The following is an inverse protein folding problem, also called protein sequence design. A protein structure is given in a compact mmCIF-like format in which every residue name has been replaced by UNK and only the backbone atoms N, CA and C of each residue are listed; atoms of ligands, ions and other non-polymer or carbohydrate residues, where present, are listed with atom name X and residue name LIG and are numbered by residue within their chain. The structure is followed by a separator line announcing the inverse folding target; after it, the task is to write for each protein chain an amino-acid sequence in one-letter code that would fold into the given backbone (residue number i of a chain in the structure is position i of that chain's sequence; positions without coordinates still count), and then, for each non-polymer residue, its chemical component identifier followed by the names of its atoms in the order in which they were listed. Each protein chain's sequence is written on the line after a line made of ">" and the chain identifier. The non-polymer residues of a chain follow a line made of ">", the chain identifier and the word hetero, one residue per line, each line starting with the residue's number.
data_IF_481335029414
#
_entry.id   IF_481335029414
#
_cell.length_a   1.000
_cell.length_b   1.000
_cell.length_c   1.000
_cell.angle_alpha   90.00
_cell.angle_beta   90.00
_cell.angle_gamma   90.00
#
_symmetry.space_group_name_H-M   'P 1'
#
loop_
_entity.id
_entity.type
_entity.pdbx_description
1 polymer ?
#
# COMPACT_ATOMS: atom_id res chain seq x y z
N UNK A 1 -7.23 -7.00 -4.01
CA UNK A 1 -7.59 -7.51 -5.16
C UNK A 1 -6.82 -8.42 -5.71
N UNK A 2 -5.33 -8.05 -5.47
CA UNK A 2 -4.12 -9.16 -5.84
C UNK A 2 -4.03 -10.11 -5.28
N UNK A 3 -4.51 -9.89 -3.85
CA UNK A 3 -3.70 -10.93 -3.09
C UNK A 3 -5.13 -12.25 -3.11
N UNK A 4 -6.44 -11.68 -3.22
CA UNK A 4 -7.52 -12.38 -3.60
C UNK A 4 -7.01 -12.78 -5.25
N UNK A 5 -6.86 -12.31 -6.39
CA UNK A 5 -6.64 -13.17 -7.12
C UNK A 5 -5.18 -14.34 -7.59
N UNK A 6 -4.28 -13.99 -6.64
CA UNK A 6 -3.35 -14.91 -6.25
C UNK A 6 -3.84 -16.42 -5.76
N UNK A 7 -4.89 -15.66 -4.66
CA UNK A 7 -5.12 -17.39 -3.82
C UNK A 7 -6.06 -18.06 -4.78
N UNK A 8 -6.84 -17.18 -5.46
CA UNK A 8 -7.86 -18.49 -6.60
C UNK A 8 -6.74 -19.29 -7.09
N UNK A 9 -6.00 -19.06 -7.68
CA UNK A 9 -5.12 -20.03 -8.66
C UNK A 9 -3.73 -21.20 -7.51
N UNK A 10 -3.95 -20.86 -6.58
CA UNK A 10 -2.86 -21.76 -5.80
C UNK A 10 -2.79 -23.22 -5.33
N UNK A 11 -3.97 -23.53 -5.19
CA UNK A 11 -4.70 -24.68 -5.07
C UNK A 11 -6.15 -25.06 -5.09
N UNK A 12 -6.83 -25.92 -5.93
CA UNK A 12 -8.15 -26.38 -5.85
C UNK A 12 -8.49 -27.32 -4.87
N UNK A 13 -9.21 -26.80 -3.49
CA UNK A 13 -9.78 -27.30 -2.26
C UNK A 13 -11.41 -27.98 -2.82
N UNK A 14 -10.78 -29.25 -2.62
CA UNK A 14 -11.55 -30.52 -3.20
C UNK A 14 -12.72 -30.43 -2.04
N UNK A 15 -12.53 -30.10 -1.20
CA UNK A 15 -13.78 -30.35 0.44
C UNK A 15 -13.47 -29.14 1.29
N UNK A 16 -14.42 -28.96 1.96
CA UNK A 16 -14.61 -27.64 2.99
C UNK A 16 -13.32 -27.69 4.20
N UNK A 17 -12.87 -28.52 4.80
CA UNK A 17 -11.65 -28.66 5.59
C UNK A 17 -10.28 -28.82 4.84
N UNK A 18 -10.29 -28.87 3.15
CA UNK A 18 -8.83 -28.45 2.71
C UNK A 18 -9.19 -26.83 2.65
N UNK A 19 -9.87 -26.24 2.17
CA UNK A 19 -10.52 -24.72 2.30
C UNK A 19 -9.92 -24.42 3.84
N UNK A 20 -10.39 -25.10 4.92
CA UNK A 20 -10.50 -24.57 6.05
C UNK A 20 -8.89 -24.59 6.06
N UNK A 21 -8.26 -25.41 5.76
CA UNK A 21 -6.68 -25.77 6.15
C UNK A 21 -5.92 -24.66 5.17
N UNK A 22 -5.82 -24.65 3.87
CA UNK A 22 -5.92 -23.24 3.13
C UNK A 22 -6.05 -21.90 3.72
N UNK A 23 -6.97 -21.52 4.19
CA UNK A 23 -7.03 -20.05 5.17
C UNK A 23 -6.38 -20.50 6.27
N UNK A 24 -6.35 -21.44 6.89
CA UNK A 24 -5.16 -21.08 7.90
C UNK A 24 -3.99 -20.66 7.57
N UNK A 25 -3.10 -21.69 6.50
CA UNK A 25 -1.70 -21.66 6.05
C UNK A 25 -1.90 -19.48 5.29
N UNK A 26 -2.82 -19.66 4.78
CA UNK A 26 -2.66 -18.04 3.92
C UNK A 26 -2.82 -17.22 5.21
N UNK A 27 -3.80 -17.27 6.34
CA UNK A 27 -3.91 -16.14 7.40
C UNK A 27 -2.45 -16.18 8.23
N UNK A 28 -1.73 -17.13 8.38
CA UNK A 28 -0.11 -17.37 8.44
C UNK A 28 0.78 -16.71 7.67
N UNK A 29 0.71 -16.84 6.74
CA UNK A 29 1.51 -16.18 5.77
C UNK A 29 1.26 -14.59 6.21
N UNK A 30 -0.10 -13.91 5.65
CA UNK A 30 -0.37 -12.95 5.55
C UNK A 30 0.05 -12.33 6.65
N UNK A 31 -0.52 -12.97 8.11
CA UNK A 31 0.51 -12.71 9.45
C UNK A 31 2.25 -12.14 9.64
N UNK A 32 2.90 -13.22 8.95
CA UNK A 32 4.06 -13.10 9.09
C UNK A 32 4.77 -12.18 7.67
N UNK A 33 3.71 -12.08 6.65
CA UNK A 33 4.43 -10.86 5.67
C UNK A 33 3.83 -9.58 6.06
N UNK A 34 2.87 -9.10 6.61
CA UNK A 34 2.42 -7.65 7.05
C UNK A 34 3.42 -7.63 8.70
N UNK A 35 3.64 -8.38 9.09
CA UNK A 35 4.20 -8.55 10.44
C UNK A 35 5.99 -8.40 9.91
N UNK A 36 6.20 -8.54 9.54
CA UNK A 36 7.96 -8.03 9.16
C UNK A 36 7.57 -6.95 8.24
N UNK A 37 6.78 -6.28 7.40
CA UNK A 37 6.63 -5.01 6.84
C UNK A 37 6.75 -4.11 7.58
N UNK A 38 5.64 -4.38 8.71
CA UNK A 38 5.41 -3.56 10.34
C UNK A 38 6.36 -3.47 11.04
N UNK A 39 7.69 -4.58 11.14
CA UNK A 39 9.01 -4.22 11.80
C UNK A 39 9.79 -3.19 10.69
N UNK A 40 9.51 -3.42 9.70
CA UNK A 40 10.49 -2.32 8.41
C UNK A 40 9.88 -1.42 8.64
N UNK A 41 8.49 -1.01 8.66
CA UNK A 41 8.28 0.60 8.80
C UNK A 41 8.79 0.94 9.93
N UNK A 42 8.86 0.34 11.33
CA UNK A 42 9.13 0.64 12.95
C UNK A 42 10.11 0.61 12.45
N UNK A 43 11.65 0.17 11.98
CA UNK A 43 12.48 0.25 12.14
C UNK A 43 12.80 1.84 11.31
N UNK A 44 12.37 2.15 10.22
CA UNK A 44 12.57 3.55 9.25
C UNK A 44 12.36 4.62 10.04
N UNK A 45 11.32 4.84 11.16
CA UNK A 45 10.77 5.58 12.01
C UNK A 45 11.16 5.83 13.27
N UNK A 46 12.08 4.56 13.24
CA UNK A 46 13.25 5.19 14.35
C UNK A 46 14.48 5.76 14.17
N UNK A 47 15.04 4.99 12.59
CA UNK A 47 16.24 6.07 12.75
C UNK A 47 16.21 6.59 11.90
N UNK A 48 15.07 7.71 11.30
CA UNK A 48 14.57 8.75 11.19
C UNK A 48 14.45 9.38 11.83
N UNK A 49 14.01 9.10 13.64
CA UNK A 49 14.18 9.82 14.99
C UNK A 49 15.54 9.99 15.28
N UNK A 50 16.30 9.02 15.33
CA UNK A 50 17.26 8.65 16.35
C UNK A 50 18.39 9.56 15.06
N UNK A 51 18.15 10.03 13.40
CA UNK A 51 19.38 10.75 12.84
C UNK A 51 18.81 12.23 12.76
N UNK A 52 17.42 12.44 12.96
CA UNK A 52 16.54 13.59 12.54
C UNK A 52 16.35 14.56 13.80
N UNK A 53 16.79 14.15 15.16
CA UNK A 53 15.93 14.50 16.40
C UNK A 53 16.58 15.54 16.63
N UNK A 54 18.32 16.02 16.30
CA UNK A 54 18.84 17.38 16.89
C UNK A 54 19.09 18.25 16.10
N UNK A 55 18.79 18.29 14.48
CA UNK A 55 18.79 19.48 13.96
C UNK A 55 18.35 19.23 12.53
N UNK A 56 17.39 19.99 12.01
CA UNK A 56 16.78 20.27 10.69
C UNK A 56 15.62 19.72 10.42
N UNK A 57 14.47 20.29 10.61
CA UNK A 57 12.82 20.02 11.25
C UNK A 57 12.52 20.19 9.30
N UNK A 58 13.35 20.57 8.60
CA UNK A 58 13.09 20.78 6.63
C UNK A 58 13.16 19.89 5.86
N UNK A 59 13.21 18.59 6.53
CA UNK A 59 13.92 17.74 5.52
C UNK A 59 12.98 16.54 5.33
N UNK A 60 11.94 16.50 4.56
CA UNK A 60 11.37 15.21 3.86
C UNK A 60 11.95 14.68 2.49
N UNK A 61 13.00 14.61 2.12
CA UNK A 61 13.78 14.95 0.92
C UNK A 61 14.87 13.49 1.07
N UNK A 62 13.74 12.31 0.22
CA UNK A 62 14.99 10.98 0.31
C UNK A 62 16.37 11.59 -0.20
N UNK A 63 16.30 12.86 -1.01
CA UNK A 63 18.04 13.09 -1.64
C UNK A 63 18.79 13.10 -0.11
N UNK A 64 18.25 14.03 0.64
CA UNK A 64 18.76 14.48 1.97
C UNK A 64 19.12 13.40 2.93
N UNK A 65 18.29 12.66 3.04
CA UNK A 65 18.12 10.88 3.90
C UNK A 65 19.76 10.04 3.51
N UNK A 66 19.41 10.42 2.55
CA UNK A 66 20.81 9.36 1.90
C UNK A 66 22.29 10.37 1.91
N UNK A 67 22.27 12.06 2.31
CA UNK A 67 23.52 12.63 2.36
C UNK A 67 23.96 12.58 3.80
N UNK A 68 22.34 12.62 4.66
CA UNK A 68 22.47 12.45 6.12
C UNK A 68 22.60 11.00 6.91
N UNK A 69 22.71 10.04 6.36
CA UNK A 69 22.68 8.42 6.70
C UNK A 69 24.72 8.53 6.68
N UNK A 70 25.22 9.15 5.44
CA UNK A 70 26.57 9.10 4.71
C UNK A 70 27.55 9.27 6.20
N UNK A 71 27.25 10.41 6.80
CA UNK A 71 28.16 11.19 8.18
C UNK A 71 27.59 10.52 9.41
N UNK A 72 26.69 9.51 9.75
CA UNK A 72 26.28 9.27 10.86
C UNK A 72 26.23 7.78 11.12
N UNK A 73 25.97 7.00 9.78
CA UNK A 73 25.86 5.50 10.01
C UNK A 73 27.34 5.11 9.03
N UNK A 74 27.76 5.50 8.00
CA UNK A 74 29.22 5.50 7.27
C UNK A 74 28.42 5.09 5.81
N UNK A 75 29.29 5.21 4.82
CA UNK A 75 28.75 5.00 3.64
C UNK A 75 28.39 3.88 3.18
N UNK A 76 28.53 2.44 3.87
CA UNK A 76 27.92 1.39 4.01
C UNK A 76 26.47 0.82 4.24
N UNK A 77 25.85 2.19 5.18
CA UNK A 77 24.37 2.00 5.43
C UNK A 77 23.84 2.53 4.29
N UNK A 78 24.62 4.12 3.66
CA UNK A 78 23.79 4.94 2.62
C UNK A 78 23.75 3.59 1.17
N UNK A 79 24.94 2.73 1.06
CA UNK A 79 24.94 1.67 0.07
C UNK A 79 23.45 0.85 0.16
N UNK A 80 23.33 0.44 1.41
CA UNK A 80 22.07 -0.47 2.17
C UNK A 80 21.30 -0.12 2.03
N UNK A 81 20.87 1.44 2.49
CA UNK A 81 19.37 2.21 2.09
C UNK A 81 18.85 2.49 0.46
N UNK A 82 20.36 2.94 -0.27
CA UNK A 82 19.98 2.92 -1.69
C UNK A 82 19.29 1.20 -2.36
N UNK A 83 20.20 0.59 -2.20
CA UNK A 83 19.70 -0.72 -3.09
C UNK A 83 18.33 -1.43 -2.37
N UNK A 84 18.02 -1.14 -0.94
CA UNK A 84 16.46 -1.45 -0.17
C UNK A 84 15.62 -0.44 -1.37
N UNK A 85 15.76 0.42 -1.22
CA UNK A 85 15.02 1.55 -1.78
C UNK A 85 14.68 1.35 -3.04
N UNK A 86 15.90 0.96 -3.81
CA UNK A 86 15.36 0.70 -5.72
C UNK A 86 15.47 -0.79 -6.11
N UNK A 87 15.07 -2.19 -4.68
CA UNK A 87 14.58 -3.45 -4.47
C UNK A 87 13.35 -3.12 -4.63
N UNK A 88 12.33 -1.81 -3.50
CA UNK A 88 10.93 -1.66 -2.97
C UNK A 88 10.70 -1.09 -4.27
N UNK A 89 10.61 -0.07 -4.72
CA UNK A 89 10.54 0.15 -5.84
C UNK A 89 10.02 -0.42 -7.44
N UNK A 90 10.87 -1.14 -7.45
CA UNK A 90 10.84 -2.42 -8.37
C UNK A 90 9.90 -3.20 -8.23
N UNK A 91 9.57 -3.68 -7.08
CA UNK A 91 8.95 -4.70 -6.53
C UNK A 91 7.56 -4.08 -6.43
N UNK A 92 7.46 -2.99 -5.90
CA UNK A 92 6.09 -2.19 -5.72
C UNK A 92 5.48 -2.05 -7.47
N UNK A 93 6.41 -1.87 -8.12
CA UNK A 93 6.14 -1.78 -9.75
C UNK A 93 5.43 -2.52 -10.22
N UNK A 94 6.29 -4.20 -9.89
CA UNK A 94 5.95 -5.42 -10.78
C UNK A 94 4.46 -5.84 -9.72
N UNK A 95 4.17 -5.57 -8.67
CA UNK A 95 3.08 -6.32 -7.82
C UNK A 95 2.06 -5.20 -8.42
N UNK A 96 2.25 -3.62 -8.73
CA UNK A 96 1.23 -2.48 -9.49
C UNK A 96 0.81 -3.63 -10.72
N UNK A 97 1.57 -3.64 -11.31
CA UNK A 97 0.91 -4.01 -12.74
C UNK A 97 0.50 -5.12 -12.46
N UNK A 98 0.53 -6.08 -11.29
CA UNK A 98 -0.30 -7.22 -11.58
C UNK A 98 -1.47 -7.09 -11.04
N UNK A 99 -1.75 -6.24 -9.99
CA UNK A 99 -2.97 -5.82 -9.29
C UNK A 99 -3.55 -5.24 -10.79
N UNK A 100 -3.38 -4.11 -11.39
CA UNK A 100 -3.95 -3.49 -12.36
C UNK A 100 -4.53 -4.77 -13.13
N UNK A 101 -3.78 -5.75 -13.67
CA UNK A 101 -3.88 -6.88 -14.42
C UNK A 101 -5.83 -7.79 -13.80
N UNK A 102 -5.14 -7.74 -12.92
CA UNK A 102 -6.01 -8.02 -12.14
C UNK A 102 -7.59 -7.45 -11.89
N UNK A 103 -7.34 -6.25 -11.27
CA UNK A 103 -8.80 -5.66 -11.51
C UNK A 103 -9.04 -5.23 -12.85
N UNK A 104 -8.32 -4.76 -14.09
CA UNK A 104 -8.84 -4.77 -15.52
C UNK A 104 -9.73 -5.81 -15.97
N UNK A 105 -9.05 -7.08 -16.07
CA UNK A 105 -9.76 -8.35 -16.13
C UNK A 105 -11.16 -8.79 -15.48
N UNK A 106 -10.87 -8.36 -13.72
CA UNK A 106 -12.59 -8.70 -13.19
C UNK A 106 -13.56 -7.66 -13.39
N UNK A 107 -12.69 -6.48 -14.01
CA UNK A 107 -14.29 -5.35 -14.23
C UNK A 107 -14.27 -4.90 -15.67
N UNK A 108 -13.48 -5.11 -16.52
CA UNK A 108 -13.62 -4.88 -17.76
C UNK A 108 -13.38 -6.14 -19.08
N UNK A 109 -13.04 -6.65 -18.45
CA UNK A 109 -12.79 -8.25 -19.68
C UNK A 109 -11.39 -8.03 -20.45
N UNK A 110 -11.16 -7.27 -20.38
CA UNK A 110 -9.74 -7.05 -21.61
C UNK A 110 -8.39 -6.99 -20.72
N UNK A 111 -7.28 -7.52 -21.94
CA UNK A 111 -5.86 -7.95 -21.50
C UNK A 111 -5.41 -7.02 -22.29
N UNK A 112 -4.49 -5.98 -21.77
CA UNK A 112 -3.86 -4.55 -22.47
C UNK A 112 -2.32 -5.52 -22.05
N UNK A 113 -1.24 -5.34 -23.22
CA UNK A 113 -0.20 -6.01 -23.07
C UNK A 113 1.27 -5.05 -21.69
N UNK A 114 2.01 -6.07 -21.02
CA UNK A 114 2.36 -5.46 -20.06
C UNK A 114 3.52 -4.11 -20.68
N UNK A 115 4.15 -4.24 -21.73
CA UNK A 115 4.62 -3.17 -22.26
C UNK A 115 3.89 -2.09 -22.12
N UNK A 116 2.80 -2.08 -22.82
CA UNK A 116 1.67 -0.75 -22.83
C UNK A 116 1.77 -0.59 -21.63
N UNK A 117 0.98 -1.50 -20.93
CA UNK A 117 0.92 -0.87 -19.72
C UNK A 117 1.93 -0.25 -18.64
N UNK A 118 3.26 -0.78 -18.44
CA UNK A 118 4.07 -0.21 -18.19
C UNK A 118 4.42 1.28 -18.69
N UNK A 119 5.01 1.44 -19.85
CA UNK A 119 4.52 3.25 -20.65
C UNK A 119 3.76 3.85 -19.97
N UNK A 120 2.47 3.10 -19.86
CA UNK A 120 1.28 4.24 -19.45
C UNK A 120 1.01 4.37 -17.69
N UNK A 121 1.89 3.33 -16.84
CA UNK A 121 2.14 4.04 -15.67
C UNK A 121 3.55 4.38 -15.28
N UNK A 122 4.69 4.89 -16.53
CA UNK A 122 5.86 5.45 -16.28
C UNK A 122 5.17 7.05 -16.84
N UNK A 123 4.45 7.27 -17.92
CA UNK A 123 4.40 8.81 -18.14
C UNK A 123 3.95 9.42 -16.98
N UNK A 124 2.89 9.60 -16.10
CA UNK A 124 3.38 10.38 -14.77
C UNK A 124 4.54 10.76 -14.34
N UNK A 125 4.96 9.55 -14.20
CA UNK A 125 6.71 9.96 -13.40
C UNK A 125 7.65 10.90 -14.38
N UNK A 126 7.49 10.33 -15.51
CA UNK A 126 8.39 11.08 -16.65
C UNK A 126 7.94 12.62 -16.78
N UNK A 127 6.26 13.11 -16.32
CA UNK A 127 5.68 14.34 -16.75
C UNK A 127 6.43 14.90 -15.27
N UNK A 128 6.50 14.90 -14.19
CA UNK A 128 6.69 15.20 -12.90
C UNK A 128 8.28 15.40 -12.76
N UNK A 129 8.91 14.95 -13.54
CA UNK A 129 10.82 14.82 -13.29
C UNK A 129 10.68 16.11 -14.45
N UNK A 130 10.42 16.13 -15.77
CA UNK A 130 10.54 16.90 -16.93
C UNK A 130 10.27 18.53 -16.05
N UNK A 131 8.55 18.32 -15.38
CA UNK A 131 8.29 19.82 -15.36
C UNK A 131 9.24 20.31 -13.95
N UNK A 132 10.10 19.45 -13.34
CA UNK A 132 10.81 19.68 -12.01
C UNK A 132 9.94 19.68 -10.76
N UNK A 133 8.95 19.12 -10.57
CA UNK A 133 8.14 19.37 -9.39
C UNK A 133 9.01 18.74 -8.22
N UNK A 134 8.58 19.34 -6.80
CA UNK A 134 9.27 18.70 -5.79
C UNK A 134 8.48 17.23 -5.83
N UNK A 135 9.38 16.18 -5.44
CA UNK A 135 8.94 14.92 -5.57
C UNK A 135 8.17 15.22 -3.89
N UNK A 136 8.21 15.29 -2.88
CA UNK A 136 7.00 15.79 -1.93
C UNK A 136 5.85 16.22 -2.68
N UNK A 137 5.35 16.94 -3.73
CA UNK A 137 3.89 17.59 -4.29
C UNK A 137 3.52 16.13 -4.74
N UNK A 138 4.59 15.64 -6.00
CA UNK A 138 3.79 14.30 -6.31
C UNK A 138 4.02 13.20 -5.71
N UNK A 139 4.54 13.25 -4.59
CA UNK A 139 4.10 11.99 -3.61
C UNK A 139 2.23 12.28 -2.64
N UNK A 140 2.16 13.42 -2.67
CA UNK A 140 0.91 14.25 -2.33
C UNK A 140 -0.13 14.18 -3.09
N UNK A 141 0.57 13.99 -4.42
CA UNK A 141 -0.98 13.88 -5.10
C UNK A 141 -1.42 12.52 -5.62
N UNK A 142 -0.09 11.30 -5.71
CA UNK A 142 -0.36 10.21 -5.50
C UNK A 142 -1.43 9.44 -4.29
N UNK A 143 -0.96 10.06 -2.64
CA UNK A 143 -1.45 9.90 -1.81
C UNK A 143 -2.97 10.34 -2.40
N UNK A 144 -3.53 11.31 -2.85
CA UNK A 144 -4.91 11.74 -3.22
C UNK A 144 -5.32 10.81 -3.82
N UNK A 145 -4.90 10.60 -4.95
CA UNK A 145 -5.39 9.61 -6.50
C UNK A 145 -5.79 8.14 -5.63
N UNK A 146 -5.03 7.92 -4.29
CA UNK A 146 -4.93 6.85 -3.90
C UNK A 146 -6.24 6.71 -2.82
N UNK A 147 -6.26 7.68 -1.99
CA UNK A 147 -7.27 7.68 -1.55
C UNK A 147 -8.52 8.05 -1.72
N UNK A 148 -9.01 8.35 -3.07
CA UNK A 148 -9.94 8.84 -3.88
C UNK A 148 -10.51 7.81 -4.52
N UNK A 149 -9.54 6.48 -4.62
CA UNK A 149 -9.73 4.85 -5.00
C UNK A 149 -9.90 4.02 -4.12
N UNK A 150 -9.56 4.56 -2.90
CA UNK A 150 -9.52 3.18 -1.96
C UNK A 150 -10.94 2.48 -1.49
N UNK A 151 -11.89 3.95 -1.01
CA UNK A 151 -13.38 3.14 -0.46
C UNK A 151 -13.84 2.47 -0.94
N UNK A 152 -13.98 2.32 -2.49
CA UNK A 152 -14.91 1.57 -3.45
C UNK A 152 -14.31 -0.41 -2.82
N UNK A 153 -12.98 -0.07 -2.75
CA UNK A 153 -12.24 -1.72 -2.96
C UNK A 153 -12.43 -2.05 -1.08
N UNK A 154 -12.52 -1.20 -0.51
CA UNK A 154 -12.52 -1.46 1.24
C UNK A 154 -14.61 -1.85 0.96
N UNK A 155 -15.14 -1.07 0.74
CA UNK A 155 -16.97 -1.29 1.07
C UNK A 155 -17.17 -2.64 0.40
N UNK A 156 -16.76 -2.47 -0.51
CA UNK A 156 -16.93 -4.02 -1.55
C UNK A 156 -16.09 -5.42 -1.01
N UNK A 157 -15.27 -5.33 -0.40
CA UNK A 157 -14.26 -6.76 0.06
C UNK A 157 -15.48 -6.46 1.60
N UNK A 158 -15.55 -5.63 2.39
CA UNK A 158 -16.78 -5.82 3.93
C UNK A 158 -18.11 -6.88 3.41
N UNK A 159 -18.52 -6.16 1.98
CA UNK A 159 -19.74 -6.53 1.79
C UNK A 159 -19.86 -8.49 1.40
N UNK A 160 -18.67 -7.91 0.51
CA UNK A 160 -18.59 -9.41 0.01
C UNK A 160 -18.45 -10.63 1.13
N UNK A 161 -17.26 -10.55 1.91
CA UNK A 161 -16.95 -11.09 2.95
C UNK A 161 -17.76 -11.50 4.42
N UNK A 162 -19.05 -10.73 4.37
CA UNK A 162 -20.00 -10.77 5.10
C UNK A 162 -21.59 -11.50 4.47
N UNK A 163 -21.10 -11.73 3.29
CA UNK A 163 -22.28 -12.29 2.69
C UNK A 163 -22.19 -13.97 2.55
N UNK A 164 -23.35 -14.34 3.32
CA UNK A 164 -23.24 -16.28 3.78
C UNK A 164 -23.42 -16.72 1.93
N UNK A 165 -24.59 -16.16 1.14
CA UNK A 165 -24.43 -16.11 -0.51
C UNK A 165 -22.86 -16.61 -1.21
N UNK A 166 -22.11 -15.63 -0.96
CA UNK A 166 -20.81 -15.70 -1.49
C UNK A 166 -19.77 -16.67 -0.78
N UNK A 167 -19.83 -16.31 0.61
CA UNK A 167 -18.58 -17.43 1.61
C UNK A 167 -19.25 -18.68 2.07
N UNK A 168 -20.69 -19.06 2.24
CA UNK A 168 -20.56 -20.04 2.54
C UNK A 168 -20.42 -20.02 4.07
N UNK A 169 -20.03 -21.30 4.23
CA UNK A 169 -19.78 -21.56 5.48
C UNK A 169 -18.73 -20.54 5.85
N UNK A 170 -17.82 -20.02 4.95
CA UNK A 170 -16.63 -18.91 5.94
C UNK A 170 -17.06 -17.56 5.60
N UNK A 171 -18.56 -17.46 5.59
CA UNK A 171 -18.65 -15.86 5.62
C UNK A 171 -18.48 -15.61 7.48
N UNK A 172 -17.50 -14.18 7.18
CA UNK A 172 -17.51 -13.39 8.56
C UNK A 172 -17.96 -13.88 9.85
N UNK A 173 -17.36 -13.74 10.81
CA UNK A 173 -17.84 -13.90 12.04
C UNK A 173 -18.34 -12.37 12.52
N UNK A 174 -19.38 -12.48 13.31
CA UNK A 174 -20.16 -11.34 13.87
C UNK A 174 -18.96 -10.16 14.42
N UNK A 175 -18.07 -11.24 15.06
CA UNK A 175 -16.61 -9.86 15.49
C UNK A 175 -15.61 -9.70 14.31
N UNK A 176 -15.25 -10.35 13.45
CA UNK A 176 -14.42 -10.31 12.68
C UNK A 176 -15.07 -9.38 11.77
N UNK A 177 -16.31 -9.67 11.64
CA UNK A 177 -17.18 -8.30 10.75
C UNK A 177 -17.05 -6.86 11.41
N UNK A 178 -17.22 -6.55 12.90
CA UNK A 178 -17.16 -5.47 13.60
C UNK A 178 -15.83 -4.91 13.41
N UNK A 179 -15.40 -5.72 13.43
CA UNK A 179 -13.00 -5.58 13.49
C UNK A 179 -12.91 -4.67 12.19
N UNK A 180 -13.29 -5.12 10.83
CA UNK A 180 -12.98 -5.40 9.72
C UNK A 180 -14.04 -3.84 9.35
N UNK A 181 -15.04 -3.51 9.60
CA UNK A 181 -16.21 -2.17 9.68
C UNK A 181 -15.28 -1.46 10.75
N UNK A 182 -15.02 -1.20 11.86
CA UNK A 182 -13.97 -0.70 12.56
C UNK A 182 -12.86 -0.20 12.47
N UNK A 183 -11.86 -0.85 11.41
CA UNK A 183 -10.79 -0.82 10.59
C UNK A 183 -11.23 0.49 9.49
N UNK A 184 -12.04 -0.06 8.41
CA UNK A 184 -12.79 0.39 7.52
C UNK A 184 -13.00 2.14 8.03
N UNK A 185 -13.98 1.93 9.07
CA UNK A 185 -13.88 3.14 9.28
C UNK A 185 -13.00 4.19 9.22
N UNK A 186 -12.18 3.96 10.28
CA UNK A 186 -11.00 4.63 10.81
C UNK A 186 -9.71 5.00 9.60
N UNK A 187 -10.03 3.69 8.79
CA UNK A 187 -8.78 4.28 7.28
C UNK A 187 -9.69 4.94 6.59
N UNK A 188 -11.02 5.06 6.09
CA UNK A 188 -11.63 6.11 5.60
C UNK A 188 -12.10 7.16 6.25
N UNK A 189 -11.90 7.77 7.47
CA UNK A 189 -12.02 8.75 8.09
C UNK A 189 -10.34 9.61 7.89
N UNK A 190 -9.60 9.16 8.12
CA UNK A 190 -8.12 8.96 7.99
C UNK A 190 -8.01 9.99 6.25
N UNK A 191 -8.37 8.88 5.11
CA UNK A 191 -8.59 9.32 4.13
C UNK A 191 -9.37 10.23 4.05
N UNK A 192 -10.44 10.88 4.29
CA UNK A 192 -11.08 11.70 4.20
C UNK A 192 -10.81 12.99 4.73
N UNK A 193 -10.35 12.80 6.21
CA UNK A 193 -9.07 14.06 6.61
C UNK A 193 -8.24 14.26 5.71
N UNK A 194 -6.91 13.30 5.15
CA UNK A 194 -6.23 13.86 4.11
C UNK A 194 -6.70 14.53 3.13
N UNK A 195 -7.99 14.40 2.43
CA UNK A 195 -8.22 14.73 1.10
C UNK A 195 -8.38 15.94 1.49
N UNK A 196 -9.14 16.62 3.02
CA UNK A 196 -9.76 17.56 2.70
C UNK A 196 -8.29 18.42 2.92
N UNK A 197 -7.24 17.90 3.50
CA UNK A 197 -6.18 19.04 3.64
C UNK A 197 -6.02 19.06 2.16
N UNK A 198 -5.09 18.03 1.59
CA UNK A 198 -4.60 18.41 0.25
C UNK A 198 -6.04 19.76 -0.39
N UNK A 199 -6.86 19.61 -0.55
CA UNK A 199 -7.71 20.89 -1.34
C UNK A 199 -7.54 22.15 -0.45
N UNK A 200 -6.97 22.20 1.00
CA UNK A 200 -6.87 23.28 1.56
C UNK A 200 -7.94 23.35 2.54
N UNK A 201 -9.00 22.55 2.89
CA UNK A 201 -9.58 22.41 4.04
C UNK A 201 -8.88 22.17 5.42
N UNK A 202 -9.27 23.99 6.32
CA UNK A 202 -8.44 23.79 7.23
C UNK A 202 -9.29 22.51 8.14
N UNK A 203 -9.07 22.15 8.88
CA UNK A 203 -9.72 21.05 9.71
C UNK A 203 -9.15 21.72 11.16
N UNK A 204 -10.33 21.54 12.09
CA UNK A 204 -9.82 21.90 13.39
C UNK A 204 -8.92 21.11 14.29
N UNK A 205 -8.03 21.82 14.56
CA UNK A 205 -6.62 20.94 15.27
C UNK A 205 -6.18 20.09 14.70
N UNK A 206 -5.62 20.32 13.59
CA UNK A 206 -4.24 20.39 12.99
C UNK A 206 -3.80 21.22 12.38
N UNK A 207 -2.36 21.05 12.22
CA UNK A 207 -1.46 22.66 11.78
C UNK A 207 -1.85 22.46 10.18
N UNK A 208 -1.94 23.60 9.73
CA UNK A 208 -2.29 23.52 7.97
C UNK A 208 -1.03 23.62 7.29
#
# INVERSE_FOLDING_TARGET
>A
FLHSGLTQNRAPARNDHERRQLLRFSNIEVLIALGVAGLVNMAMVMTAAGAFHAGHSDVAEIETAYQTLTPLLGPAAAGVFLTALLASGLSSSAVGTMAGQMIMQGFVGFRIPVLVRRLVTMIPAFIVVWLGVNSTNALIISQVVLSIALPAPVVALILFTRRKDIMGAFANSRLTNVAAVLGAVVILTLNVVLLLQAFGVAIPGLPS
#
